data_IF_978777544503
#
_entry.id   IF_978777544503
#
_cell.length_a   1.000
_cell.length_b   1.000
_cell.length_c   1.000
_cell.angle_alpha   90.00
_cell.angle_beta   90.00
_cell.angle_gamma   90.00
#
_symmetry.space_group_name_H-M   'P 1'
#
loop_
_entity.id
_entity.type
_entity.pdbx_description
1 polymer ?
#
# COMPACT_ATOMS: atom_id res chain seq x y z
N UNK A 1 -33.24 -7.63 -24.32
CA UNK A 1 -34.19 -9.10 -24.63
C UNK A 1 -33.43 -10.31 -25.08
N UNK A 2 -33.44 -10.81 -25.34
CA UNK A 2 -33.16 -12.50 -25.36
C UNK A 2 -33.01 -12.51 -26.52
N UNK A 3 -32.37 -13.88 -26.05
CA UNK A 3 -31.22 -15.08 -27.18
C UNK A 3 -31.02 -15.07 -28.21
N UNK A 4 -29.58 -15.06 -28.42
CA UNK A 4 -29.16 -16.38 -29.56
C UNK A 4 -28.54 -17.49 -29.27
N UNK A 5 -29.31 -18.71 -28.95
CA UNK A 5 -28.19 -19.81 -28.46
C UNK A 5 -27.51 -20.18 -29.95
N UNK A 6 -26.01 -20.35 -29.12
CA UNK A 6 -25.16 -21.04 -29.96
C UNK A 6 -24.26 -21.81 -28.82
N UNK A 7 -24.64 -23.02 -28.85
CA UNK A 7 -23.81 -24.30 -28.16
C UNK A 7 -23.49 -24.09 -26.95
N UNK A 8 -24.51 -24.99 -26.16
CA UNK A 8 -24.21 -25.25 -24.80
C UNK A 8 -23.65 -26.58 -24.96
N UNK A 9 -21.66 -26.34 -24.66
CA UNK A 9 -21.12 -27.41 -24.20
C UNK A 9 -21.45 -27.39 -22.53
N UNK A 10 -21.72 -28.52 -22.30
CA UNK A 10 -22.33 -28.38 -20.44
C UNK A 10 -21.08 -28.78 -19.70
N UNK A 11 -20.56 -27.72 -18.77
CA UNK A 11 -19.44 -27.54 -17.63
C UNK A 11 -19.29 -28.83 -17.65
N UNK A 12 -17.50 -28.91 -17.49
CA UNK A 12 -17.54 -30.54 -17.17
C UNK A 12 -17.95 -30.33 -15.51
N UNK A 13 -18.32 -31.93 -15.05
CA UNK A 13 -19.09 -32.53 -13.77
C UNK A 13 -17.77 -31.86 -13.15
N UNK A 14 -16.05 -32.41 -13.56
CA UNK A 14 -15.11 -31.60 -12.47
C UNK A 14 -15.17 -30.35 -12.57
N UNK A 15 -15.35 -29.69 -13.40
CA UNK A 15 -15.12 -28.08 -12.99
C UNK A 15 -16.12 -27.72 -11.95
N UNK A 16 -17.69 -28.03 -12.05
CA UNK A 16 -18.98 -27.99 -11.43
C UNK A 16 -18.46 -28.27 -9.84
N UNK A 17 -17.72 -29.13 -9.43
CA UNK A 17 -16.95 -30.07 -8.03
C UNK A 17 -15.97 -28.71 -7.76
N UNK A 18 -15.09 -28.46 -8.71
CA UNK A 18 -13.87 -27.13 -8.19
C UNK A 18 -14.25 -26.32 -7.74
N UNK A 19 -15.13 -25.37 -8.40
CA UNK A 19 -16.28 -24.07 -8.11
C UNK A 19 -16.90 -24.43 -6.73
N UNK A 20 -17.49 -26.10 -6.48
CA UNK A 20 -17.93 -26.19 -5.18
C UNK A 20 -16.98 -26.13 -4.10
N UNK A 21 -15.65 -26.93 -4.53
CA UNK A 21 -14.71 -26.37 -3.77
C UNK A 21 -13.71 -25.08 -3.17
N UNK A 22 -14.32 -24.29 -4.36
CA UNK A 22 -13.79 -22.72 -4.56
C UNK A 22 -14.57 -22.15 -2.87
N UNK A 23 -16.11 -22.13 -3.63
CA UNK A 23 -17.29 -21.69 -2.83
C UNK A 23 -16.98 -22.00 -1.25
N UNK A 24 -16.46 -23.43 -0.61
CA UNK A 24 -16.84 -24.35 0.27
C UNK A 24 -15.18 -23.44 1.07
N UNK A 25 -14.30 -23.13 0.08
CA UNK A 25 -12.93 -22.59 1.20
C UNK A 25 -12.13 -24.02 0.77
N UNK A 26 -12.27 -25.11 0.46
CA UNK A 26 -11.96 -26.05 0.20
C UNK A 26 -10.51 -26.70 -0.60
N UNK A 27 -9.57 -25.92 -0.33
CA UNK A 27 -7.52 -26.05 -0.84
C UNK A 27 -7.97 -27.41 -0.80
N UNK A 28 -7.51 -28.62 -0.10
CA UNK A 28 -7.32 -29.92 -0.02
C UNK A 28 -8.37 -30.30 -0.96
N UNK A 29 -9.48 -30.32 -1.06
CA UNK A 29 -10.06 -31.05 -2.01
C UNK A 29 -10.33 -30.37 -3.54
N UNK A 30 -10.18 -29.26 -3.54
CA UNK A 30 -9.71 -28.45 -4.57
C UNK A 30 -8.12 -29.31 -5.79
N UNK A 31 -7.26 -29.35 -4.69
CA UNK A 31 -6.03 -29.64 -4.66
C UNK A 31 -5.92 -31.43 -5.29
N UNK A 32 -6.96 -32.17 -4.45
CA UNK A 32 -7.16 -33.11 -5.10
C UNK A 32 -7.84 -33.36 -6.95
N UNK A 33 -8.72 -32.76 -6.63
CA UNK A 33 -9.39 -32.83 -8.07
C UNK A 33 -8.32 -32.10 -9.14
N UNK A 34 -7.45 -31.27 -9.29
CA UNK A 34 -6.15 -30.82 -9.71
C UNK A 34 -5.48 -32.28 -10.08
N UNK A 35 -5.07 -32.96 -9.01
CA UNK A 35 -4.06 -34.01 -8.95
C UNK A 35 -4.83 -35.02 -9.77
N UNK A 36 -6.33 -35.29 -9.68
CA UNK A 36 -6.52 -36.45 -10.32
C UNK A 36 -6.63 -36.29 -11.92
N UNK A 37 -6.58 -35.18 -12.08
CA UNK A 37 -6.66 -34.72 -13.35
C UNK A 37 -8.55 -34.70 -14.10
N UNK A 38 -9.30 -34.41 -13.07
CA UNK A 38 -10.29 -34.65 -13.13
C UNK A 38 -11.08 -32.96 -13.52
N UNK A 39 -9.96 -31.70 -13.53
CA UNK A 39 -10.41 -30.49 -13.86
C UNK A 39 -8.84 -30.17 -14.38
N UNK A 40 -8.89 -29.01 -15.67
CA UNK A 40 -7.48 -28.56 -16.26
C UNK A 40 -7.23 -27.42 -14.99
N UNK A 41 -6.13 -26.87 -15.13
CA UNK A 41 -5.68 -25.55 -14.13
C UNK A 41 -6.81 -24.85 -14.62
N UNK A 42 -6.46 -24.20 -15.80
CA UNK A 42 -6.45 -23.13 -16.96
C UNK A 42 -7.87 -23.02 -17.32
N UNK A 43 -9.02 -24.26 -16.88
CA UNK A 43 -10.42 -24.85 -17.70
C UNK A 43 -10.75 -23.54 -17.05
N UNK A 44 -12.37 -23.59 -18.20
CA UNK A 44 -12.90 -22.25 -18.10
C UNK A 44 -14.50 -22.66 -18.17
N UNK A 45 -15.46 -22.11 -17.41
CA UNK A 45 -16.47 -22.15 -17.49
C UNK A 45 -17.33 -21.71 -18.59
N UNK A 46 -18.49 -21.82 -19.00
CA UNK A 46 -19.55 -21.17 -20.06
C UNK A 46 -19.43 -19.56 -20.27
N UNK A 47 -18.99 -18.70 -19.04
CA UNK A 47 -19.04 -17.73 -19.77
C UNK A 47 -17.53 -17.17 -19.63
N UNK A 48 -16.25 -18.37 -20.04
CA UNK A 48 -15.02 -18.06 -19.91
C UNK A 48 -14.48 -18.04 -18.67
N UNK A 49 -14.74 -18.03 -17.71
CA UNK A 49 -14.19 -17.86 -16.25
C UNK A 49 -13.64 -18.79 -15.98
N UNK A 50 -11.75 -18.76 -15.19
CA UNK A 50 -10.94 -19.70 -14.85
C UNK A 50 -11.15 -20.16 -13.53
N UNK A 51 -11.00 -20.99 -12.91
CA UNK A 51 -11.14 -21.45 -11.47
C UNK A 51 -9.68 -20.06 -10.49
N UNK A 52 -9.02 -19.32 -11.21
CA UNK A 52 -8.35 -19.06 -10.29
C UNK A 52 -9.41 -17.03 -10.08
N UNK A 53 -9.79 -17.12 -11.13
CA UNK A 53 -10.90 -15.85 -11.63
C UNK A 53 -12.23 -16.28 -10.27
N UNK A 54 -12.78 -17.25 -10.32
CA UNK A 54 -13.54 -17.44 -9.25
C UNK A 54 -13.20 -17.40 -7.81
N UNK A 55 -11.93 -18.00 -7.71
CA UNK A 55 -11.28 -17.85 -6.04
C UNK A 55 -10.85 -16.63 -5.96
N UNK A 56 -10.36 -15.41 -7.03
CA UNK A 56 -10.34 -14.30 -6.98
C UNK A 56 -11.37 -13.16 -6.29
N UNK A 57 -12.31 -13.22 -7.29
CA UNK A 57 -13.80 -12.88 -7.12
C UNK A 57 -14.52 -13.15 -5.59
N UNK A 58 -14.33 -14.39 -4.96
CA UNK A 58 -15.10 -14.99 -3.77
C UNK A 58 -14.03 -14.64 -2.82
N UNK A 59 -12.93 -13.91 -2.98
CA UNK A 59 -11.73 -13.41 -2.04
C UNK A 59 -11.13 -14.52 -1.53
N UNK A 60 -10.98 -15.97 -1.80
CA UNK A 60 -10.07 -17.16 -1.26
C UNK A 60 -8.91 -16.80 -1.77
N UNK A 61 -8.00 -16.21 -0.44
CA UNK A 61 -6.61 -15.90 -1.13
C UNK A 61 -5.58 -17.07 -1.25
N UNK A 62 -6.28 -18.21 -0.14
CA UNK A 62 -5.16 -19.66 -0.23
C UNK A 62 -5.54 -20.60 -1.66
N UNK A 63 -6.38 -20.37 -1.80
CA UNK A 63 -7.50 -20.85 -3.01
C UNK A 63 -6.90 -20.41 -4.27
N UNK A 64 -6.60 -18.76 -4.62
CA UNK A 64 -5.87 -17.98 -5.24
C UNK A 64 -4.00 -18.49 -5.09
N UNK A 65 -3.43 -18.16 -4.02
CA UNK A 65 -2.43 -18.98 -4.24
C UNK A 65 -1.92 -20.64 -4.57
N UNK A 66 -2.71 -21.44 -4.41
CA UNK A 66 -2.81 -22.79 -4.50
C UNK A 66 -2.70 -22.88 -6.15
N UNK A 67 -3.84 -21.95 -6.66
CA UNK A 67 -3.75 -22.14 -8.03
C UNK A 67 -2.28 -21.76 -9.11
N UNK A 68 -1.61 -20.02 -8.24
CA UNK A 68 -0.95 -20.18 -8.77
C UNK A 68 0.27 -20.53 -8.82
N UNK A 69 0.43 -21.37 -7.73
CA UNK A 69 1.73 -22.26 -7.65
C UNK A 69 1.84 -23.22 -8.35
N UNK A 70 0.07 -24.30 -8.59
CA UNK A 70 0.13 -25.18 -9.64
C UNK A 70 0.14 -24.48 -11.19
N UNK A 71 0.59 -23.04 -11.35
CA UNK A 71 0.99 -22.53 -12.97
C UNK A 71 -0.01 -22.26 -12.95
N UNK A 72 -1.36 -21.86 -12.71
CA UNK A 72 -2.13 -21.42 -13.51
C UNK A 72 -2.26 -19.84 -13.66
N UNK A 73 -2.52 -19.29 -15.40
CA UNK A 73 -1.88 -18.08 -15.57
C UNK A 73 -2.99 -16.84 -15.19
N UNK A 74 -2.11 -16.24 -14.39
CA UNK A 74 -2.81 -14.83 -13.82
C UNK A 74 -3.39 -13.98 -14.96
N UNK A 75 -3.49 -14.23 -16.13
CA UNK A 75 -3.84 -13.11 -17.10
C UNK A 75 -4.45 -13.89 -18.72
N UNK A 76 -5.22 -15.56 -18.27
CA UNK A 76 -5.68 -16.25 -18.83
C UNK A 76 -7.10 -16.17 -18.48
N UNK A 77 -8.22 -17.00 -19.13
CA UNK A 77 -9.61 -17.01 -19.31
C UNK A 77 -9.56 -16.09 -20.49
N UNK A 78 -11.67 -16.37 -20.90
CA UNK A 78 -11.78 -15.73 -22.11
C UNK A 78 -13.14 -15.22 -21.36
N UNK A 79 -13.06 -15.04 -20.41
CA UNK A 79 -14.97 -13.98 -19.79
C UNK A 79 -15.27 -12.85 -20.49
N UNK A 80 -16.46 -12.90 -20.95
CA UNK A 80 -17.33 -12.63 -21.86
C UNK A 80 -17.17 -10.91 -21.74
N UNK A 81 -16.46 -10.22 -20.50
CA UNK A 81 -16.45 -9.06 -20.49
C UNK A 81 -15.15 -8.36 -20.00
N UNK A 82 -14.29 -9.71 -20.56
CA UNK A 82 -13.00 -9.67 -20.31
C UNK A 82 -12.14 -9.26 -19.22
N UNK A 83 -13.20 -9.33 -18.05
CA UNK A 83 -12.46 -9.66 -16.64
C UNK A 83 -11.15 -10.23 -16.76
N UNK A 84 -10.02 -9.65 -16.13
CA UNK A 84 -8.77 -10.80 -15.56
C UNK A 84 -9.05 -10.86 -14.27
N UNK A 85 -8.26 -12.06 -13.42
CA UNK A 85 -8.30 -12.44 -12.45
C UNK A 85 -8.05 -11.01 -11.54
N UNK A 86 -7.02 -9.86 -11.68
CA UNK A 86 -7.08 -9.07 -11.20
C UNK A 86 -8.06 -8.24 -11.12
N UNK A 87 -8.53 -7.89 -12.10
CA UNK A 87 -9.98 -7.29 -11.74
C UNK A 87 -11.30 -7.91 -11.37
N UNK A 88 -10.97 -8.91 -10.83
CA UNK A 88 -11.32 -9.69 -9.71
C UNK A 88 -11.35 -10.05 -8.29
N UNK A 89 -10.33 -10.44 -7.94
CA UNK A 89 -9.36 -9.51 -6.80
C UNK A 89 -9.40 -8.22 -6.45
N UNK A 90 -9.64 -7.39 -7.16
CA UNK A 90 -9.71 -5.79 -7.16
C UNK A 90 -11.67 -5.53 -7.34
N UNK A 91 -12.16 -5.85 -7.14
CA UNK A 91 -13.81 -6.05 -6.89
C UNK A 91 -14.16 -6.86 -5.55
N UNK A 92 -13.09 -7.67 -5.36
CA UNK A 92 -13.48 -8.26 -3.92
C UNK A 92 -12.73 -7.64 -2.58
N UNK A 93 -12.16 -6.97 -3.33
CA UNK A 93 -11.54 -6.24 -1.79
C UNK A 93 -9.95 -6.34 -1.39
N UNK A 94 -9.49 -7.80 -1.88
CA UNK A 94 -8.48 -8.41 -1.33
C UNK A 94 -7.49 -7.79 -1.71
N UNK A 95 -6.91 -7.06 -0.93
CA UNK A 95 -5.08 -6.63 -0.93
C UNK A 95 -4.25 -8.20 -1.36
N UNK A 96 -4.31 -8.81 -0.70
CA UNK A 96 -3.04 -9.73 -0.46
C UNK A 96 -3.62 -10.89 -2.26
N UNK A 97 -4.35 -11.45 -2.64
CA UNK A 97 -4.68 -11.18 -3.45
C UNK A 97 -4.29 -11.01 -4.31
N UNK A 98 -4.62 -9.33 -5.21
CA UNK A 98 -3.76 -8.47 -5.76
C UNK A 98 -2.40 -8.18 -5.65
N UNK A 99 -1.67 -8.54 -4.76
CA UNK A 99 -0.22 -8.76 -4.58
C UNK A 99 0.17 -9.91 -5.35
N UNK A 100 -0.74 -11.48 -4.87
CA UNK A 100 -0.08 -12.26 -5.60
C UNK A 100 -0.29 -12.46 -7.18
N UNK A 101 -1.44 -12.43 -7.60
CA UNK A 101 -1.47 -12.02 -9.01
C UNK A 101 -0.66 -10.61 -9.80
N UNK A 102 0.09 -9.79 -8.70
CA UNK A 102 0.48 -8.78 -9.50
C UNK A 102 1.85 -9.76 -9.51
N UNK A 103 2.62 -10.14 -8.59
CA UNK A 103 3.80 -11.25 -8.46
C UNK A 103 3.69 -12.15 -9.26
N UNK A 104 2.84 -12.71 -9.75
CA UNK A 104 2.52 -13.72 -10.78
C UNK A 104 2.66 -13.13 -12.38
N UNK A 105 2.44 -12.14 -12.74
CA UNK A 105 2.77 -11.16 -13.92
C UNK A 105 1.16 -10.92 -14.52
N UNK A 106 0.25 -10.98 -13.33
CA UNK A 106 -1.01 -10.14 -14.07
C UNK A 106 -0.62 -8.23 -14.63
N UNK A 107 -1.37 -8.30 -15.64
CA UNK A 107 -1.17 -7.21 -16.26
C UNK A 107 -1.96 -5.98 -15.65
N UNK A 108 -1.56 -4.78 -14.74
CA UNK A 108 -2.30 -3.92 -14.29
C UNK A 108 -3.04 -2.89 -14.87
N UNK A 109 -2.40 -3.37 -16.42
CA UNK A 109 -3.44 -2.10 -17.22
C UNK A 109 -3.98 -2.45 -17.95
N UNK A 110 -4.39 -3.71 -18.01
CA UNK A 110 -5.40 -4.96 -19.30
C UNK A 110 -6.61 -4.46 -18.64
N UNK A 111 -7.67 -3.86 -19.88
CA UNK A 111 -8.49 -3.32 -19.89
C UNK A 111 -9.54 -4.00 -20.19
N UNK A 112 -10.77 -4.45 -19.29
CA UNK A 112 -12.25 -5.17 -19.77
C UNK A 112 -12.95 -4.48 -20.52
N UNK A 113 -14.25 -5.05 -20.85
CA UNK A 113 -15.14 -4.84 -22.27
C UNK A 113 -15.69 -2.87 -21.87
N UNK A 114 -15.53 -2.34 -21.01
CA UNK A 114 -15.69 -1.00 -20.76
C UNK A 114 -15.03 -0.18 -20.60
N UNK A 115 -14.00 -0.20 -20.97
CA UNK A 115 -12.45 0.35 -20.99
C UNK A 115 -11.93 0.18 -19.37
N UNK A 116 -12.02 -0.26 -18.69
CA UNK A 116 -11.54 -0.06 -17.43
C UNK A 116 -10.35 -1.19 -16.95
N UNK A 117 -9.42 -0.15 -16.23
CA UNK A 117 -8.37 -1.08 -15.32
C UNK A 117 -8.94 -1.58 -14.06
N UNK A 118 -8.15 -2.98 -13.16
CA UNK A 118 -8.28 -3.18 -12.24
C UNK A 118 -8.81 -2.31 -11.08
N UNK A 119 -7.82 -1.32 -11.09
CA UNK A 119 -7.26 0.19 -10.25
C UNK A 119 -9.23 0.82 -10.22
N UNK A 120 -9.31 1.17 -11.49
CA UNK A 120 -10.58 1.67 -11.50
C UNK A 120 -11.74 1.35 -11.06
N UNK A 121 -11.87 -0.50 -11.09
CA UNK A 121 -12.91 -0.71 -10.71
C UNK A 121 -13.14 -1.08 -8.92
N UNK A 122 -11.60 -1.26 -8.38
CA UNK A 122 -11.33 -0.93 -7.25
C UNK A 122 -11.88 0.52 -6.59
N UNK A 123 -11.56 1.14 -7.21
CA UNK A 123 -11.68 2.81 -6.76
C UNK A 123 -13.35 3.21 -6.93
N UNK A 124 -14.32 2.29 -8.22
CA UNK A 124 -15.30 2.06 -8.24
C UNK A 124 -16.44 1.75 -7.37
N UNK A 125 -15.79 0.69 -6.20
CA UNK A 125 -16.34 -0.36 -4.93
C UNK A 125 -15.51 0.58 -3.61
N UNK A 126 -14.69 1.42 -3.31
CA UNK A 126 -14.57 1.69 -2.77
C UNK A 126 -12.95 1.43 -1.97
N UNK A 127 -12.47 -0.02 -2.69
CA UNK A 127 -11.23 -0.22 -2.39
C UNK A 127 -10.23 0.33 -2.22
N UNK A 128 -9.57 1.23 -1.45
CA UNK A 128 -8.51 2.36 -1.86
C UNK A 128 -7.29 1.65 -1.40
N UNK A 129 -7.35 0.75 -0.59
CA UNK A 129 -6.25 -0.07 0.02
C UNK A 129 -5.61 -0.86 -1.68
N UNK A 130 -6.44 -1.45 -2.55
CA UNK A 130 -6.18 -2.05 -3.56
C UNK A 130 -5.73 -1.22 -4.30
N UNK A 131 -6.60 -0.08 -4.76
CA UNK A 131 -6.13 1.34 -5.77
C UNK A 131 -4.81 1.33 -5.05
N UNK A 132 -4.24 1.74 -4.00
CA UNK A 132 -3.07 1.93 -3.36
C UNK A 132 -2.07 1.01 -3.89
N UNK A 133 -2.37 -0.27 -3.84
CA UNK A 133 -1.53 -1.40 -3.98
C UNK A 133 -0.93 -1.75 -5.45
N UNK A 134 -1.77 -1.60 -6.37
CA UNK A 134 -1.49 -2.06 -7.93
C UNK A 134 -1.08 -0.56 -8.14
N UNK A 135 -1.10 0.60 -8.04
CA UNK A 135 -0.83 2.00 -8.37
C UNK A 135 1.13 1.70 -8.22
N UNK A 136 1.37 1.45 -6.71
CA UNK A 136 2.13 1.42 -6.38
C UNK A 136 3.23 -0.03 -6.48
N UNK A 137 2.40 -0.83 -7.44
CA UNK A 137 3.22 -1.98 -7.70
C UNK A 137 4.41 -1.75 -8.73
N UNK A 138 5.56 -2.42 -8.43
CA UNK A 138 6.69 -2.25 -9.46
C UNK A 138 7.01 -3.89 -9.26
N UNK A 139 7.23 -4.23 -10.73
CA UNK A 139 7.61 -5.92 -10.95
C UNK A 139 9.66 -5.74 -10.10
N UNK A 140 10.05 -6.81 -9.55
CA UNK A 140 11.05 -7.34 -8.64
C UNK A 140 12.55 -7.33 -9.55
N UNK A 141 11.83 -7.45 -10.75
CA UNK A 141 12.65 -7.35 -11.86
C UNK A 141 13.40 -5.76 -11.95
N UNK A 142 12.30 -4.70 -11.87
CA UNK A 142 12.90 -3.13 -12.28
C UNK A 142 13.71 -2.86 -11.33
N UNK A 143 14.24 -3.78 -10.12
CA UNK A 143 14.76 -3.41 -9.30
C UNK A 143 16.19 -4.10 -9.46
N UNK A 144 16.05 -5.40 -9.98
CA UNK A 144 17.25 -6.76 -10.03
C UNK A 144 17.98 -5.82 -11.77
N UNK A 145 17.27 -5.36 -11.84
CA UNK A 145 18.37 -4.71 -13.60
C UNK A 145 19.77 -3.63 -12.68
N UNK A 146 19.37 -3.53 -11.88
CA UNK A 146 20.41 -2.37 -10.99
C UNK A 146 21.33 -3.17 -10.38
N UNK A 147 21.46 -4.45 -10.04
CA UNK A 147 21.94 -5.74 -9.34
C UNK A 147 23.02 -6.15 -9.97
N UNK A 148 23.08 -6.42 -11.62
CA UNK A 148 24.16 -6.49 -12.41
C UNK A 148 24.95 -5.17 -12.90
N UNK A 149 26.19 -6.13 -13.15
CA UNK A 149 27.07 -5.28 -13.53
C UNK A 149 27.23 -4.33 -15.21
N UNK A 150 26.90 -3.05 -15.42
CA UNK A 150 26.89 -2.30 -16.71
C UNK A 150 28.22 -2.18 -17.15
N UNK A 151 28.29 -2.88 -18.30
CA UNK A 151 30.26 -2.86 -19.10
C UNK A 151 30.25 -2.00 -18.91
N UNK A 152 30.38 -0.77 -18.76
CA UNK A 152 31.59 0.21 -18.24
C UNK A 152 31.25 0.60 -16.72
N UNK A 153 30.71 0.14 -15.87
CA UNK A 153 31.27 -0.25 -14.20
C UNK A 153 31.73 -0.96 -13.58
N UNK A 154 32.53 -0.95 -12.58
CA UNK A 154 33.49 -1.89 -12.00
C UNK A 154 32.32 -2.64 -10.98
N UNK A 155 31.54 -2.07 -10.19
CA UNK A 155 30.72 -2.66 -9.60
C UNK A 155 29.05 -2.24 -9.45
N UNK A 156 28.33 -3.05 -9.58
CA UNK A 156 26.85 -2.84 -9.16
C UNK A 156 26.33 -1.64 -8.48
N UNK A 157 25.32 -0.88 -9.49
CA UNK A 157 24.63 0.34 -8.66
C UNK A 157 23.79 -0.08 -7.16
N UNK A 158 23.49 -1.30 -6.92
CA UNK A 158 22.77 -2.14 -6.00
C UNK A 158 23.18 -3.36 -5.45
N UNK A 159 23.98 -3.82 -4.26
CA UNK A 159 24.40 -5.13 -4.15
C UNK A 159 23.22 -5.83 -4.40
N UNK A 160 22.87 -7.37 -4.77
CA UNK A 160 22.04 -8.09 -4.93
C UNK A 160 21.49 -8.57 -4.05
N UNK A 161 22.12 -8.43 -2.84
CA UNK A 161 21.23 -9.31 -1.56
C UNK A 161 20.57 -7.96 -0.76
N UNK A 162 20.84 -6.22 -1.43
CA UNK A 162 19.75 -5.35 -0.76
C UNK A 162 18.58 -5.21 -1.95
N UNK A 163 18.52 -6.00 -2.96
CA UNK A 163 17.32 -5.48 -3.90
C UNK A 163 15.86 -6.08 -3.74
N UNK A 164 15.96 -7.02 -2.71
CA UNK A 164 14.52 -7.47 -1.84
C UNK A 164 14.57 -6.89 -0.77
N UNK A 165 15.25 -5.96 -0.27
CA UNK A 165 14.95 -4.91 1.01
C UNK A 165 14.65 -3.84 0.30
N UNK A 166 15.23 -3.38 -0.55
CA UNK A 166 14.38 -2.13 -1.56
C UNK A 166 13.71 -2.26 -2.26
N UNK A 167 12.81 -3.55 -2.69
CA UNK A 167 11.55 -3.43 -3.24
C UNK A 167 10.39 -3.30 -2.25
N UNK A 168 10.69 -4.20 -1.29
CA UNK A 168 10.00 -4.47 0.06
C UNK A 168 10.07 -3.03 0.38
N UNK A 169 10.76 -1.84 0.52
CA UNK A 169 10.85 -0.74 0.81
C UNK A 169 9.83 0.43 -0.28
N UNK A 170 10.26 0.30 -1.56
CA UNK A 170 9.88 0.70 -2.26
C UNK A 170 8.18 0.72 -2.99
N UNK A 171 7.74 -0.54 -2.54
CA UNK A 171 6.35 -1.33 -2.06
C UNK A 171 5.89 -0.61 -1.36
N UNK A 172 6.19 -0.04 -0.61
CA UNK A 172 5.23 0.82 0.92
C UNK A 172 4.62 1.63 0.70
N UNK A 173 3.01 1.88 0.64
CA UNK A 173 1.95 1.90 0.85
C UNK A 173 1.55 3.29 1.63
N UNK A 174 2.39 3.13 3.19
CA UNK A 174 2.55 4.04 4.20
C UNK A 174 3.38 5.14 4.43
N UNK A 175 3.06 5.98 3.50
CA UNK A 175 3.99 7.13 3.28
C UNK A 175 4.80 8.36 4.47
N UNK A 176 3.97 8.01 5.98
CA UNK A 176 4.05 8.46 6.95
C UNK A 176 5.97 8.23 7.39
N UNK A 177 6.66 9.05 7.67
CA UNK A 177 8.05 9.10 8.14
C UNK A 177 8.66 8.19 8.67
N UNK A 178 7.91 7.98 10.16
CA UNK A 178 8.45 7.16 11.35
C UNK A 178 8.41 6.02 10.77
N UNK A 179 6.83 5.37 9.77
CA UNK A 179 6.73 4.13 9.21
C UNK A 179 8.05 3.97 8.31
N UNK A 180 7.96 4.59 7.40
CA UNK A 180 9.24 4.46 6.50
C UNK A 180 10.80 4.26 7.43
N UNK A 181 11.00 5.23 7.92
CA UNK A 181 12.29 5.03 9.13
C UNK A 181 12.44 3.66 10.02
N UNK A 182 11.57 3.12 10.27
CA UNK A 182 10.97 2.22 11.11
C UNK A 182 11.65 0.68 10.22
N UNK A 183 10.72 1.04 8.61
CA UNK A 183 10.87 0.21 7.75
C UNK A 183 12.68 0.08 7.17
N UNK A 184 13.10 1.30 7.04
CA UNK A 184 14.66 1.18 7.17
C UNK A 184 15.65 0.33 8.09
N UNK A 185 15.09 0.85 9.30
CA UNK A 185 15.99 0.48 10.19
C UNK A 185 15.35 -1.83 10.25
N UNK A 186 14.43 -1.90 10.42
CA UNK A 186 14.04 -3.52 9.83
C UNK A 186 14.76 -4.30 9.24
N UNK A 187 15.21 -3.13 7.94
CA UNK A 187 16.31 -4.07 6.62
C UNK A 187 17.57 -3.29 6.93
N UNK A 188 18.41 -4.38 7.72
CA UNK A 188 19.81 -4.06 7.79
C UNK A 188 20.84 -3.78 6.34
N UNK A 189 20.17 -4.53 5.22
CA UNK A 189 20.60 -4.69 4.14
C UNK A 189 20.03 -2.71 3.28
N UNK A 190 19.37 -2.41 3.86
CA UNK A 190 19.02 -0.70 3.02
C UNK A 190 19.80 -0.05 4.59
N UNK A 191 20.38 -0.21 5.31
CA UNK A 191 20.86 1.17 5.99
C UNK A 191 22.40 0.65 6.22
N UNK A 192 22.72 -0.30 5.78
CA UNK A 192 24.18 -0.77 5.46
C UNK A 192 24.25 0.25 3.94
N UNK A 193 23.58 0.32 3.12
CA UNK A 193 23.89 0.83 1.48
C UNK A 193 22.99 2.10 1.45
N UNK A 194 22.73 2.94 2.13
CA UNK A 194 22.25 4.32 2.02
C UNK A 194 22.42 5.21 0.66
N UNK A 195 23.51 5.40 0.49
CA UNK A 195 24.18 5.97 -0.58
C UNK A 195 23.81 5.18 -1.55
N UNK A 196 24.16 4.22 -1.97
CA UNK A 196 23.87 3.24 -3.09
C UNK A 196 22.17 3.01 -3.58
N UNK A 197 21.29 3.21 -2.53
CA UNK A 197 19.50 3.23 -2.41
C UNK A 197 19.40 4.55 -2.47
N UNK A 198 19.77 5.20 -2.34
CA UNK A 198 19.61 7.18 -2.53
C UNK A 198 19.52 6.99 -4.02
N UNK A 199 20.83 6.53 -4.62
CA UNK A 199 20.94 6.70 -5.95
C UNK A 199 19.91 6.04 -6.86
N UNK A 200 19.90 4.31 -6.22
CA UNK A 200 19.09 3.94 -7.21
C UNK A 200 17.33 4.40 -7.36
N UNK A 201 17.14 5.35 -6.30
CA UNK A 201 16.08 5.49 -5.76
C UNK A 201 15.65 6.79 -7.02
N UNK A 202 16.43 7.81 -7.29
CA UNK A 202 16.57 8.53 -8.27
C UNK A 202 16.70 7.88 -9.38
N UNK A 203 17.46 7.30 -10.17
CA UNK A 203 17.08 6.57 -11.12
C UNK A 203 15.67 6.14 -11.55
N UNK A 204 15.18 5.24 -10.52
CA UNK A 204 13.45 4.76 -10.52
C UNK A 204 12.83 5.80 -10.98
N UNK A 205 13.33 7.57 -9.88
CA UNK A 205 12.09 8.54 -10.51
C UNK A 205 12.44 8.88 -11.49
N UNK A 206 13.56 9.00 -12.55
CA UNK A 206 13.93 9.78 -13.84
C UNK A 206 13.11 8.35 -14.69
N UNK A 207 13.15 7.27 -14.38
CA UNK A 207 12.86 5.63 -15.45
C UNK A 207 11.46 6.06 -15.39
N UNK A 208 10.83 6.38 -14.67
CA UNK A 208 9.04 6.64 -14.68
C UNK A 208 9.02 7.82 -15.37
N UNK A 209 9.69 8.76 -15.85
CA UNK A 209 9.54 9.75 -15.80
C UNK A 209 10.00 9.76 -18.26
N UNK A 210 10.76 8.52 -18.17
CA UNK A 210 11.18 8.65 -19.48
C UNK A 210 10.75 7.26 -20.30
N UNK A 211 9.32 6.94 -19.48
CA UNK A 211 8.54 5.74 -20.31
C UNK A 211 8.23 5.76 -21.35
N UNK A 212 7.83 5.16 -22.04
CA UNK A 212 7.72 5.24 -23.38
C UNK A 212 6.67 5.65 -24.12
N UNK A 213 5.51 5.45 -23.48
CA UNK A 213 4.22 5.84 -23.58
C UNK A 213 3.78 6.94 -22.54
N UNK A 214 3.52 6.81 -21.53
CA UNK A 214 3.22 8.01 -20.58
C UNK A 214 4.17 8.20 -19.57
N UNK A 215 4.73 9.18 -18.95
CA UNK A 215 4.87 9.96 -17.78
C UNK A 215 4.43 9.05 -16.30
N UNK A 216 5.02 8.30 -15.58
CA UNK A 216 4.50 8.59 -14.35
C UNK A 216 4.67 8.83 -13.37
N UNK A 217 3.95 10.27 -13.33
CA UNK A 217 4.55 11.20 -12.58
C UNK A 217 4.09 11.17 -11.34
N UNK A 218 3.27 10.75 -10.42
CA UNK A 218 2.63 9.69 -9.28
C UNK A 218 3.69 9.15 -8.63
N UNK A 219 4.61 8.25 -9.15
CA UNK A 219 5.68 6.77 -9.04
C UNK A 219 7.04 7.98 -8.98
N UNK A 220 7.27 8.59 -9.94
CA UNK A 220 8.61 9.30 -9.81
C UNK A 220 8.46 10.77 -9.00
N UNK A 221 7.50 11.00 -8.35
CA UNK A 221 7.44 11.88 -6.63
C UNK A 221 7.34 11.08 -5.43
N UNK A 222 6.81 9.68 -5.57
CA UNK A 222 7.11 8.89 -4.55
C UNK A 222 8.47 8.67 -4.22
N UNK A 223 9.28 8.48 -5.47
CA UNK A 223 10.49 7.39 -5.27
C UNK A 223 11.91 8.85 -5.11
N UNK A 224 11.09 10.11 -5.52
CA UNK A 224 11.66 11.02 -4.88
C UNK A 224 11.92 11.12 -3.11
N UNK A 225 10.55 11.30 -2.91
CA UNK A 225 10.22 11.25 -1.49
C UNK A 225 11.07 9.95 -0.67
N UNK A 226 11.28 9.15 -0.99
CA UNK A 226 11.51 8.11 -0.57
C UNK A 226 13.16 8.30 -0.45
N UNK A 227 13.49 8.61 -1.99
CA UNK A 227 15.10 8.93 -2.00
C UNK A 227 15.25 10.58 -0.91
N UNK A 228 14.83 11.31 -0.70
CA UNK A 228 15.01 12.22 0.14
C UNK A 228 14.72 11.60 1.66
N UNK A 229 14.60 10.93 2.03
CA UNK A 229 14.45 10.46 3.42
C UNK A 229 16.07 9.87 3.48
N UNK A 230 16.47 8.81 2.75
CA UNK A 230 17.14 8.00 3.03
C UNK A 230 18.29 8.81 2.22
N UNK A 231 18.58 10.25 1.64
CA UNK A 231 19.38 10.62 1.39
C UNK A 231 19.58 11.46 2.82
N UNK A 232 18.70 12.09 3.94
CA UNK A 232 18.72 13.00 4.83
C UNK A 232 19.66 12.16 6.14
N UNK A 233 19.32 10.75 6.32
CA UNK A 233 19.70 9.35 6.70
C UNK A 233 21.04 9.62 6.32
N UNK A 234 21.75 9.66 5.10
CA UNK A 234 23.12 9.21 4.50
C UNK A 234 23.66 10.18 4.72
N UNK A 235 23.60 11.26 4.81
CA UNK A 235 24.10 12.74 4.66
C UNK A 235 24.31 12.63 6.29
N UNK A 236 23.65 12.83 7.33
CA UNK A 236 23.72 12.52 8.95
C UNK A 236 24.69 11.07 9.16
N UNK A 237 25.01 10.26 8.58
CA UNK A 237 25.66 9.31 8.65
C UNK A 237 27.15 9.56 8.46
N UNK A 238 27.15 10.26 7.31
CA UNK A 238 28.72 10.93 6.97
C UNK A 238 29.25 11.96 8.03
N UNK A 239 28.05 12.81 8.38
CA UNK A 239 28.58 13.31 9.46
C UNK A 239 28.78 12.96 10.86
N UNK A 240 28.18 12.16 11.45
CA UNK A 240 27.92 11.02 12.26
C UNK A 240 28.61 9.73 12.24
N UNK A 241 29.71 9.72 11.70
CA UNK A 241 30.35 8.25 11.33
C UNK A 241 30.44 7.51 12.80
N UNK A 242 30.96 7.67 13.63
CA UNK A 242 30.43 7.32 15.16
C UNK A 242 29.58 6.49 15.49
N UNK A 243 27.84 7.25 15.03
CA UNK A 243 26.49 6.92 15.64
C UNK A 243 25.76 5.69 14.05
N UNK A 244 25.63 5.07 14.98
CA UNK A 244 24.91 3.70 14.59
C UNK A 244 23.38 4.40 13.95
N UNK A 245 23.43 4.12 12.60
CA UNK A 245 22.28 4.20 11.80
C UNK A 245 21.18 4.28 12.72
N UNK A 246 20.32 3.48 13.31
CA UNK A 246 19.48 3.44 14.17
C UNK A 246 19.61 3.98 15.33
N UNK A 247 20.43 4.95 15.64
CA UNK A 247 20.19 6.05 16.44
C UNK A 247 19.87 7.12 16.09
N UNK A 248 20.35 7.43 15.09
CA UNK A 248 19.91 8.51 14.13
C UNK A 248 18.66 8.42 13.75
N UNK A 249 18.47 7.31 13.18
CA UNK A 249 16.62 7.28 12.82
C UNK A 249 15.47 7.55 14.00
N UNK A 250 16.01 6.96 15.24
CA UNK A 250 15.68 7.41 16.49
C UNK A 250 15.38 8.44 17.17
N UNK A 251 16.15 9.43 16.70
CA UNK A 251 16.69 11.08 16.60
C UNK A 251 15.62 11.56 15.61
N UNK A 252 15.35 11.26 14.60
CA UNK A 252 14.54 11.26 13.66
C UNK A 252 13.08 10.96 14.09
N UNK A 253 12.81 9.93 14.45
CA UNK A 253 11.49 9.53 14.66
C UNK A 253 11.00 10.07 16.00
N UNK A 254 11.72 10.95 17.05
CA UNK A 254 11.81 11.54 17.69
C UNK A 254 11.19 12.80 17.70
N UNK A 255 11.84 13.25 16.58
CA UNK A 255 11.65 14.84 15.92
C UNK A 255 10.49 15.13 15.31
N UNK A 256 10.25 13.95 14.64
CA UNK A 256 8.76 13.78 13.73
C UNK A 256 7.47 13.58 14.57
N UNK A 257 7.60 13.06 15.58
CA UNK A 257 6.30 12.97 17.20
C UNK A 257 6.38 14.06 17.51
N UNK A 258 7.42 14.92 18.01
CA UNK A 258 7.06 15.85 18.88
C UNK A 258 6.20 17.27 18.48
N UNK A 259 5.00 17.36 19.09
CA UNK A 259 4.28 18.45 19.00
C UNK A 259 4.42 20.14 18.82
N UNK A 260 4.77 20.14 18.00
CA UNK A 260 4.64 21.92 19.13
C UNK A 260 3.97 22.23 20.22
N UNK A 261 4.18 22.94 20.94
CA UNK A 261 4.24 23.70 22.21
C UNK A 261 3.04 24.28 22.23
N UNK A 262 2.34 25.10 21.38
CA UNK A 262 1.44 26.05 20.90
C UNK A 262 0.25 25.31 21.15
N UNK A 263 0.14 24.70 19.57
CA UNK A 263 -1.12 23.76 19.46
C UNK A 263 -1.23 22.46 19.15
N UNK A 264 -0.22 22.14 19.24
CA UNK A 264 0.20 20.45 19.03
C UNK A 264 0.84 19.97 17.71
N UNK A 265 0.94 20.96 16.81
CA UNK A 265 1.05 20.71 15.37
C UNK A 265 2.63 20.45 15.23
N UNK A 266 2.33 18.88 14.37
CA UNK A 266 3.95 18.35 13.80
C UNK A 266 4.64 19.56 13.04
N UNK A 267 5.41 20.16 13.66
CA UNK A 267 6.03 21.12 12.77
C UNK A 267 7.35 20.82 11.80
N UNK A 268 7.74 19.71 12.63
CA UNK A 268 9.38 19.71 11.88
C UNK A 268 8.85 18.32 10.88
N UNK A 269 7.80 17.37 11.11
CA UNK A 269 7.61 16.44 10.16
C UNK A 269 6.84 17.08 8.92
N UNK A 270 5.98 18.23 9.29
CA UNK A 270 5.20 18.56 8.11
C UNK A 270 6.35 19.52 6.94
N UNK A 271 7.17 20.59 8.10
CA UNK A 271 8.22 20.90 7.16
C UNK A 271 9.18 20.26 6.64
N UNK A 272 9.56 18.71 6.44
CA UNK A 272 10.38 18.07 6.56
C UNK A 272 9.75 17.45 5.21
N UNK A 273 8.27 17.27 4.92
CA UNK A 273 7.76 16.86 3.71
C UNK A 273 7.61 17.71 2.86
N UNK A 274 7.55 19.34 2.96
CA UNK A 274 7.51 20.44 2.41
C UNK A 274 8.55 20.42 1.84
N UNK A 275 9.59 20.44 2.12
CA UNK A 275 10.98 20.74 1.32
C UNK A 275 11.47 19.02 1.01
N UNK A 276 11.00 18.06 0.80
CA UNK A 276 10.74 16.98 -0.21
C UNK A 276 10.35 17.28 -1.36
N UNK A 277 8.99 18.21 -0.82
CA UNK A 277 8.02 18.35 -2.50
C UNK A 277 9.00 19.41 -3.17
N UNK A 278 9.57 20.32 -2.52
CA UNK A 278 10.25 21.38 -2.98
C UNK A 278 11.27 21.40 -3.58
N UNK A 279 11.70 19.78 -3.59
CA UNK A 279 13.54 19.50 -4.30
C UNK A 279 12.98 18.35 -5.03
N UNK A 280 11.41 18.10 -5.50
CA UNK A 280 11.01 17.38 -6.91
C UNK A 280 11.80 17.85 -8.09
N UNK A 281 12.18 16.83 -8.69
CA UNK A 281 13.26 17.77 -9.95
C UNK A 281 12.29 18.02 -10.95
N UNK A 282 11.13 17.87 -11.19
CA UNK A 282 10.28 17.56 -12.34
C UNK A 282 8.95 18.78 -12.47
N UNK A 283 9.33 19.97 -11.98
CA UNK A 283 8.57 21.12 -11.58
C UNK A 283 7.63 21.37 -12.87
N UNK A 284 7.57 20.69 -13.77
CA UNK A 284 6.94 21.20 -14.90
C UNK A 284 5.64 20.01 -14.61
N UNK A 285 5.52 19.04 -13.77
CA UNK A 285 4.44 17.90 -13.86
C UNK A 285 3.28 18.70 -13.52
N UNK A 286 2.04 18.41 -13.83
CA UNK A 286 0.52 18.37 -13.17
C UNK A 286 0.14 18.62 -12.21
N UNK A 287 0.95 17.07 -11.13
CA UNK A 287 0.88 16.60 -10.35
C UNK A 287 1.89 17.67 -9.10
N UNK A 288 2.72 18.10 -9.81
CA UNK A 288 3.53 18.57 -8.77
C UNK A 288 3.33 20.08 -8.53
N UNK A 289 2.32 20.74 -10.10
CA UNK A 289 1.83 21.85 -9.49
C UNK A 289 0.44 22.11 -8.70
N UNK A 290 -0.07 21.01 -8.41
CA UNK A 290 -1.48 20.57 -7.91
C UNK A 290 -1.26 20.38 -6.43
N UNK A 291 0.05 19.63 -5.67
CA UNK A 291 0.26 19.27 -4.73
C UNK A 291 0.93 20.97 -4.38
N UNK A 292 1.51 21.65 -4.91
CA UNK A 292 2.47 22.81 -4.57
C UNK A 292 1.30 23.67 -3.89
N UNK A 293 0.69 23.84 -4.99
CA UNK A 293 -0.78 24.75 -4.77
C UNK A 293 -2.12 24.73 -3.53
N UNK A 294 -1.52 23.16 -3.46
CA UNK A 294 -2.50 22.93 -1.92
C UNK A 294 -1.86 23.14 -0.92
N UNK A 295 -0.91 23.04 -0.72
CA UNK A 295 -0.04 23.24 0.53
C UNK A 295 0.74 24.36 0.28
N UNK A 296 0.81 25.56 -0.46
CA UNK A 296 0.41 26.98 -0.18
C UNK A 296 -0.76 27.33 -0.02
N UNK A 297 -1.67 26.67 -0.18
CA UNK A 297 -3.20 26.86 0.50
C UNK A 297 -3.04 26.82 2.20
N UNK A 298 -2.58 25.66 2.80
CA UNK A 298 -2.73 25.19 4.22
C UNK A 298 -1.47 25.85 4.79
N UNK A 299 -2.90 26.30 6.14
CA UNK A 299 -1.80 26.86 7.37
C UNK A 299 -0.99 25.72 7.70
N UNK A 300 -0.04 25.98 8.85
CA UNK A 300 0.99 25.02 10.04
C UNK A 300 0.13 25.23 10.82
N UNK A 301 -1.32 24.81 11.04
CA UNK A 301 -2.36 24.59 12.36
C UNK A 301 -2.36 23.41 12.40
N UNK A 302 -3.17 23.22 13.46
CA UNK A 302 -3.98 21.75 13.76
C UNK A 302 -5.10 21.42 12.95
N UNK A 303 -5.59 22.87 12.73
CA UNK A 303 -6.75 22.69 12.19
C UNK A 303 -7.17 22.54 10.62
N UNK A 304 -5.65 22.44 10.20
CA UNK A 304 -5.33 22.28 8.10
C UNK A 304 -4.78 21.27 7.92
N UNK A 305 -5.16 20.17 7.26
CA UNK A 305 -4.37 19.40 6.70
C UNK A 305 -3.04 19.54 6.15
N UNK A 306 -2.52 18.45 7.18
CA UNK A 306 -0.94 18.21 7.20
C UNK A 306 -0.36 17.68 5.52
N UNK A 307 0.65 18.02 5.61
CA UNK A 307 1.05 18.23 3.82
C UNK A 307 1.47 16.00 3.97
N UNK A 308 1.70 15.74 5.19
CA UNK A 308 1.08 14.28 4.66
C UNK A 308 0.22 13.37 4.35
N UNK A 309 -0.89 14.48 4.75
CA UNK A 309 -2.34 14.23 3.83
C UNK A 309 -2.28 14.12 2.56
N UNK A 310 -1.87 15.64 2.06
CA UNK A 310 -1.77 15.90 0.89
C UNK A 310 -0.76 15.01 0.30
N UNK A 311 0.29 14.86 0.41
CA UNK A 311 0.98 13.67 -0.28
C UNK A 311 0.51 12.36 -0.40
N UNK A 312 0.17 12.27 0.39
CA UNK A 312 -0.43 10.48 0.61
C UNK A 312 -1.90 10.42 -0.31
N UNK A 313 -2.71 11.53 -0.37
CA UNK A 313 -3.55 11.45 -1.54
C UNK A 313 -3.03 11.81 -2.70
N UNK A 314 -2.45 12.03 -3.13
CA UNK A 314 -1.59 12.46 -4.19
C UNK A 314 -1.32 11.51 -4.94
N UNK A 315 -0.68 9.86 -3.88
CA UNK A 315 0.55 9.18 -4.28
C UNK A 315 -0.49 7.90 -4.56
N UNK A 316 -1.41 7.94 -3.18
CA UNK A 316 -2.15 6.99 -3.23
C UNK A 316 -3.58 6.88 -3.80
N UNK A 317 -3.88 8.50 -4.21
CA UNK A 317 -5.16 8.43 -4.42
C UNK A 317 -6.35 9.16 -3.54
N UNK A 318 -7.25 10.16 -4.22
CA UNK A 318 -7.86 10.31 -2.56
C UNK A 318 -8.85 9.73 -2.39
N UNK A 319 -9.50 9.44 -1.03
CA UNK A 319 -10.09 8.64 -0.44
C UNK A 319 -11.68 10.08 -0.04
N UNK A 320 -12.69 9.30 -0.43
CA UNK A 320 -14.37 9.76 -0.11
C UNK A 320 -14.20 9.93 1.51
N UNK A 321 -13.96 9.23 2.03
CA UNK A 321 -13.98 8.71 3.59
C UNK A 321 -13.00 8.33 4.13
N UNK A 322 -12.40 8.56 5.67
CA UNK A 322 -11.33 8.12 6.19
C UNK A 322 -11.99 7.79 7.81
N UNK A 323 -11.66 6.71 7.87
CA UNK A 323 -11.68 6.56 9.53
C UNK A 323 -10.56 6.52 10.32
N UNK A 324 -11.41 7.65 11.41
CA UNK A 324 -9.70 7.52 12.48
C UNK A 324 -8.62 7.04 13.27
N UNK A 325 -8.64 5.69 12.27
CA UNK A 325 -8.55 4.08 12.76
C UNK A 325 -6.72 3.91 12.46
N UNK A 326 -6.14 5.48 12.38
CA UNK A 326 -4.74 5.05 12.30
C UNK A 326 -3.44 5.05 13.90
N UNK A 327 -2.63 4.27 13.49
CA UNK A 327 -1.36 4.40 14.54
C UNK A 327 -0.89 5.47 14.72
N UNK A 328 -0.50 6.12 16.11
CA UNK A 328 -0.51 7.63 16.52
C UNK A 328 0.85 7.25 16.05
N UNK A 329 2.14 6.80 16.29
CA UNK A 329 3.31 6.61 15.65
C UNK A 329 3.68 6.59 14.12
N UNK A 330 2.81 5.43 13.77
CA UNK A 330 3.44 5.39 12.42
C UNK A 330 2.35 5.39 11.16
N UNK A 331 1.05 6.10 11.55
CA UNK A 331 0.12 5.99 10.72
C UNK A 331 -0.37 4.76 10.25
N UNK A 332 -0.21 3.92 10.45
CA UNK A 332 -0.73 2.34 10.06
C UNK A 332 -2.01 2.62 10.28
N UNK A 333 -2.52 2.08 8.96
CA UNK A 333 -3.94 2.11 9.31
C UNK A 333 -5.19 0.77 9.75
N UNK A 334 -6.08 0.98 9.80
CA UNK A 334 -6.81 -0.32 10.30
C UNK A 334 -6.35 -0.98 11.61
N UNK A 335 -6.05 -0.32 12.78
CA UNK A 335 -4.68 -0.84 13.53
C UNK A 335 -6.60 -1.16 14.65
N UNK A 336 -5.87 -2.44 15.39
CA UNK A 336 -6.55 -3.58 15.91
C UNK A 336 -6.85 -2.89 17.50
N UNK A 337 -5.72 -2.24 18.08
CA UNK A 337 -5.69 -2.17 19.51
C UNK A 337 -5.38 -0.26 19.80
N UNK A 338 -6.35 -0.09 21.05
CA UNK A 338 -6.72 1.19 21.54
C UNK A 338 -6.04 1.22 22.91
N UNK A 339 -5.32 2.17 23.12
CA UNK A 339 -4.41 1.96 24.31
C UNK A 339 -5.74 1.90 26.00
N UNK A 340 -4.87 1.00 26.56
CA UNK A 340 -5.53 0.93 27.56
C UNK A 340 -6.17 1.66 28.70
N UNK A 341 -5.65 2.60 29.08
CA UNK A 341 -6.15 3.59 29.54
C UNK A 341 -7.20 4.85 29.16
N UNK A 342 -6.22 5.39 28.15
CA UNK A 342 -7.31 6.40 27.06
C UNK A 342 -8.62 6.08 26.32
N UNK A 343 -8.39 4.53 25.83
CA UNK A 343 -8.87 4.46 24.72
C UNK A 343 -9.26 5.13 23.55
N UNK A 344 -8.84 6.31 23.41
CA UNK A 344 -8.58 7.36 22.06
C UNK A 344 -7.51 7.40 21.17
N UNK A 345 -6.29 6.90 21.47
CA UNK A 345 -4.69 6.43 21.15
C UNK A 345 -5.10 5.07 20.43
N UNK A 346 -4.80 4.73 19.33
CA UNK A 346 -4.62 3.79 18.86
C UNK A 346 -2.99 3.31 18.70
N UNK A 347 -2.74 2.18 18.41
CA UNK A 347 -1.05 1.74 18.11
C UNK A 347 -1.38 -0.12 17.47
N UNK A 348 -0.66 -0.01 16.15
CA UNK A 348 -0.54 -1.23 15.54
C UNK A 348 0.51 -2.41 16.62
N UNK A 349 1.19 -1.59 17.31
CA UNK A 349 1.86 -3.20 18.22
C UNK A 349 2.18 -2.28 19.25
N UNK A 350 2.64 -3.06 20.24
CA UNK A 350 3.39 -2.53 21.29
C UNK A 350 4.87 -1.73 21.28
N UNK A 351 5.24 -2.17 20.23
CA UNK A 351 6.57 -1.05 19.91
C UNK A 351 6.10 0.08 19.73
N UNK A 352 5.45 0.64 18.55
CA UNK A 352 5.25 2.02 18.76
C UNK A 352 4.46 2.73 19.54
N UNK A 353 3.67 1.70 20.62
CA UNK A 353 3.60 2.21 21.59
C UNK A 353 4.43 2.69 22.42
N UNK A 354 5.19 1.94 22.65
CA UNK A 354 6.61 2.19 23.56
C UNK A 354 7.19 3.60 22.86
N UNK A 355 7.46 3.69 21.47
CA UNK A 355 7.89 4.79 20.97
C UNK A 355 7.48 6.00 21.21
N UNK A 356 6.07 5.94 21.08
CA UNK A 356 5.30 7.39 21.18
C UNK A 356 5.29 7.87 22.75
N UNK A 357 5.03 6.76 23.64
CA UNK A 357 5.21 6.86 25.18
C UNK A 357 5.64 8.44 25.84
N UNK A 358 6.44 8.81 25.66
CA UNK A 358 7.34 9.79 26.22
C UNK A 358 6.66 11.15 26.01
N UNK A 359 5.15 11.22 24.47
CA UNK A 359 4.72 12.53 24.38
C UNK A 359 3.36 11.73 25.27
N UNK A 360 2.60 10.72 24.79
CA UNK A 360 0.99 10.03 25.35
C UNK A 360 1.13 9.78 26.63
N UNK A 361 2.59 9.75 27.48
CA UNK A 361 1.65 9.58 28.89
C UNK A 361 1.79 10.98 29.87
N UNK A 362 1.83 12.46 29.15
CA UNK A 362 1.44 13.05 29.54
C UNK A 362 0.42 13.66 29.67
N UNK A 363 -0.84 13.27 28.23
CA UNK A 363 -1.82 13.54 27.82
C UNK A 363 -2.24 12.40 27.81
N UNK A 364 -2.55 11.17 28.73
CA UNK A 364 -3.17 10.03 28.73
C UNK A 364 -4.28 10.09 29.56
N UNK A 365 -4.02 10.84 30.87
CA UNK A 365 -4.96 10.97 31.42
C UNK A 365 -6.21 11.92 31.06
N UNK A 366 -5.67 12.94 30.86
CA UNK A 366 -6.76 14.27 29.73
C UNK A 366 -7.29 13.47 28.70
N UNK A 367 -7.03 12.28 27.73
CA UNK A 367 -7.75 12.41 26.71
C UNK A 367 -8.87 10.91 28.00
N UNK A 368 -7.88 10.69 28.59
CA UNK A 368 -9.41 9.48 29.54
C UNK A 368 -10.69 10.03 30.28
N UNK A 369 -10.07 11.43 30.83
CA UNK A 369 -11.72 12.18 30.61
C UNK A 369 -12.09 12.35 30.28
N UNK A 370 -11.33 12.83 29.03
CA UNK A 370 -12.38 13.08 27.87
C UNK A 370 -13.66 11.63 26.69
N UNK A 371 -12.58 10.98 27.02
CA UNK A 371 -13.35 9.87 26.42
C UNK A 371 -14.68 9.47 27.44
N UNK A 372 -14.56 9.45 28.89
CA UNK A 372 -15.43 9.16 29.77
C UNK A 372 -16.68 10.35 29.31
N UNK A 373 -16.05 11.28 29.37
CA UNK A 373 -17.25 12.55 29.45
C UNK A 373 -17.74 12.50 27.83
N UNK A 374 -17.38 12.08 26.66
CA UNK A 374 -18.02 11.32 25.86
C UNK A 374 -18.87 10.29 25.76
N UNK A 375 -18.34 9.19 26.83
CA UNK A 375 -19.38 8.09 26.81
C UNK A 375 -20.39 8.42 27.57
N UNK A 376 -20.14 9.33 29.08
CA UNK A 376 -21.51 9.69 29.49
C UNK A 376 -23.01 10.69 28.37
N UNK A 377 -22.04 11.47 27.78
CA UNK A 377 -22.81 12.16 26.99
C UNK A 377 -23.62 11.20 25.82
N UNK A 378 -23.19 10.29 25.31
CA UNK A 378 -23.74 9.13 24.18
C UNK A 378 -24.67 8.65 24.77
N UNK A 379 -24.46 7.86 26.29
CA UNK A 379 -25.50 7.39 26.73
C UNK A 379 -26.66 7.70 27.20
N UNK A 380 -26.47 9.54 27.60
CA UNK A 380 -27.73 9.98 28.03
C UNK A 380 -28.68 10.39 26.83
N UNK A 381 -27.65 11.12 25.49
CA UNK A 381 -28.58 10.80 24.52
C UNK A 381 -29.05 9.78 23.75
N UNK A 382 -28.63 8.50 23.75
CA UNK A 382 -29.48 7.05 24.12
C UNK A 382 -30.52 6.85 24.67
N UNK A 383 -30.56 7.10 25.69
CA UNK A 383 -31.46 7.52 26.60
C UNK A 383 -32.75 8.11 26.45
N UNK A 384 -32.34 9.31 26.30
CA UNK A 384 -33.39 10.34 25.70
C UNK A 384 -34.13 10.03 24.62
N UNK A 385 -33.63 9.00 23.56
CA UNK A 385 -34.35 8.66 22.31
C UNK A 385 -34.87 7.35 22.80
N UNK A 386 -34.89 6.43 23.71
CA UNK A 386 -35.42 5.73 23.98
C UNK A 386 -36.79 6.38 25.06
N UNK A 387 -36.94 7.02 25.91
CA UNK A 387 -37.86 7.90 26.89
C UNK A 387 -38.72 8.15 25.80
N UNK A 388 -38.53 8.83 24.37
CA UNK A 388 -39.28 9.65 23.47
C UNK A 388 -40.16 8.74 22.20
N UNK A 389 -39.80 7.46 22.31
CA UNK A 389 -40.87 6.74 21.71
C UNK A 389 -41.30 5.73 22.80
#
# INVERSE_FOLDING_TARGET
MFYRNSSTEMISEGFTKATEKINNNDVSGLQELLKSHEVEIDEEDDHGMTLLQHAAFKGKKELCQLLLDLGADPNGGHHEHQYSALHFAALSGNLDICQQLLHCGSKPDALNSVGRTATQMAAFVGNHGVVSVINNFIPRTDIEQYTVVCKDETEPKLPPAAAPALHKFVMQVNLHPVHLLLTVQKLPLLSDNLSKVGHVLELLSENQMKRSHEANEILSLKYHYLRFLVERLAKEQQQHSDKPVVELINQYVKAFLKPRTSDGFPEFMDNFIRESVRTFPFKETTVFRQLLVNLSKTKQSLDSQLALSLLSSCINGQRGFQDDDACATCGQEKVPSKCSICKSVQYCNRDCQKIHWFIHKKECDKLAKQFKNLEIKSQNSQANVEANQ
#
